data_IF_259639021599
#
_entry.id   IF_259639021599
#
_cell.length_a   1.000
_cell.length_b   1.000
_cell.length_c   1.000
_cell.angle_alpha   90.00
_cell.angle_beta   90.00
_cell.angle_gamma   90.00
#
_symmetry.space_group_name_H-M   'P 1'
#
loop_
_entity.id
_entity.type
_entity.pdbx_description
1 polymer ?
#
# COMPACT_ATOMS: atom_id res chain seq x y z
N UNK A 1 -6.19 21.90 -2.34
CA UNK A 1 -7.01 22.16 -3.16
C UNK A 1 -8.16 22.08 -3.31
N UNK A 2 -8.83 22.74 -4.54
CA UNK A 2 -9.93 22.86 -4.37
C UNK A 2 -10.74 21.93 -3.86
N UNK A 3 -12.25 22.00 -3.70
CA UNK A 3 -13.01 20.71 -2.53
C UNK A 3 -13.27 19.94 -4.14
N UNK A 4 -13.69 20.35 -5.33
CA UNK A 4 -13.73 19.37 -6.69
C UNK A 4 -12.89 18.38 -7.07
N UNK A 5 -11.59 18.99 -6.44
CA UNK A 5 -10.40 18.09 -6.76
C UNK A 5 -10.31 16.79 -5.60
N UNK A 6 -10.43 17.18 -4.98
CA UNK A 6 -11.02 16.75 -3.57
C UNK A 6 -12.04 15.21 -3.89
N UNK A 7 -13.00 15.93 -4.03
CA UNK A 7 -14.49 15.01 -4.60
C UNK A 7 -14.09 13.98 -6.09
N UNK A 8 -12.98 14.22 -6.75
CA UNK A 8 -12.70 13.62 -7.99
C UNK A 8 -11.77 12.82 -7.70
N UNK A 9 -10.78 13.16 -7.14
CA UNK A 9 -9.49 12.02 -6.02
C UNK A 9 -10.35 10.84 -5.56
N UNK A 10 -11.06 11.48 -4.76
CA UNK A 10 -12.15 10.68 -3.77
C UNK A 10 -12.87 9.54 -4.82
N UNK A 11 -13.35 9.52 -6.02
CA UNK A 11 -14.38 8.88 -6.76
C UNK A 11 -13.21 8.02 -7.58
N UNK A 12 -12.37 9.07 -7.92
CA UNK A 12 -10.91 8.07 -8.90
C UNK A 12 -10.22 6.71 -8.25
N UNK A 13 -10.20 7.31 -7.04
CA UNK A 13 -9.69 6.41 -5.71
C UNK A 13 -10.63 4.76 -5.32
N UNK A 14 -11.94 5.01 -5.52
CA UNK A 14 -12.60 4.22 -5.40
C UNK A 14 -12.66 3.15 -6.90
N UNK A 15 -12.57 3.84 -7.78
CA UNK A 15 -12.63 3.02 -8.81
C UNK A 15 -11.03 2.62 -9.02
N UNK A 16 -10.15 2.83 -8.59
CA UNK A 16 -9.08 2.59 -8.06
C UNK A 16 -8.65 1.23 -7.23
N UNK A 17 -9.09 1.29 -6.37
CA UNK A 17 -9.49 0.29 -5.25
C UNK A 17 -10.26 -0.85 -5.85
N UNK A 18 -11.10 -0.62 -6.37
CA UNK A 18 -11.70 -1.80 -7.26
C UNK A 18 -11.09 -2.19 -7.81
N UNK A 19 -9.93 -1.55 -8.90
CA UNK A 19 -9.31 -2.83 -9.36
C UNK A 19 -8.10 -3.11 -9.01
N UNK A 20 -7.59 -2.85 -7.72
CA UNK A 20 -6.33 -2.92 -6.27
C UNK A 20 -7.08 -4.32 -6.18
N UNK A 21 -8.29 -4.49 -5.97
CA UNK A 21 -8.94 -5.58 -5.32
C UNK A 21 -8.57 -6.87 -6.71
N UNK A 22 -8.81 -6.78 -8.12
CA UNK A 22 -8.46 -7.60 -9.03
C UNK A 22 -7.24 -8.00 -9.17
N UNK A 23 -5.61 -7.17 -8.84
CA UNK A 23 -4.56 -6.85 -8.74
C UNK A 23 -3.94 -7.91 -7.69
N UNK A 24 -4.83 -7.63 -6.69
CA UNK A 24 -4.35 -8.33 -5.24
C UNK A 24 -4.71 -10.00 -5.52
N UNK A 25 -5.50 -10.22 -6.44
CA UNK A 25 -6.61 -11.83 -6.47
C UNK A 25 -5.70 -12.61 -7.22
N UNK A 26 -5.55 -11.58 -8.43
CA UNK A 26 -5.04 -12.00 -9.83
C UNK A 26 -3.50 -12.05 -9.92
N UNK A 27 -3.15 -11.29 -9.62
CA UNK A 27 -1.23 -10.95 -9.58
C UNK A 27 -0.19 -11.88 -9.17
N UNK A 28 -0.75 -13.09 -8.14
CA UNK A 28 0.05 -14.05 -7.15
C UNK A 28 -0.45 -15.25 -7.90
N UNK A 29 -1.55 -15.16 -8.64
CA UNK A 29 -1.90 -16.99 -9.16
C UNK A 29 -1.09 -16.27 -10.85
N UNK A 30 -0.77 -15.53 -11.64
CA UNK A 30 -0.29 -15.44 -12.33
C UNK A 30 -1.39 -14.93 -13.50
N UNK A 31 -2.74 -14.44 -12.93
CA UNK A 31 -3.78 -14.37 -14.07
C UNK A 31 -3.62 -13.43 -14.62
N UNK A 32 -4.12 -13.15 -15.70
CA UNK A 32 -4.25 -12.00 -16.76
C UNK A 32 -5.39 -10.75 -15.63
N UNK A 33 -4.78 -9.65 -15.46
CA UNK A 33 -5.63 -8.60 -15.31
C UNK A 33 -6.51 -8.21 -15.62
N UNK A 34 -6.80 -8.49 -17.15
CA UNK A 34 -7.66 -7.70 -18.38
C UNK A 34 -8.86 -8.51 -18.58
N UNK A 35 -8.28 -9.96 -19.04
CA UNK A 35 -9.25 -10.99 -18.98
C UNK A 35 -9.50 -12.15 -18.16
N UNK A 36 -10.60 -12.94 -17.97
CA UNK A 36 -11.89 -12.48 -17.97
C UNK A 36 -12.41 -11.49 -17.39
N UNK A 37 -13.55 -10.95 -17.59
CA UNK A 37 -14.57 -10.11 -16.80
C UNK A 37 -14.39 -10.29 -15.34
N UNK A 38 -14.99 -9.33 -14.58
CA UNK A 38 -15.08 -10.20 -13.35
C UNK A 38 -16.83 -10.68 -13.01
N UNK A 39 -16.27 -12.11 -12.47
CA UNK A 39 -17.15 -12.90 -12.17
C UNK A 39 -17.37 -13.48 -11.08
N UNK A 40 -18.68 -14.24 -10.91
CA UNK A 40 -19.20 -14.62 -9.18
C UNK A 40 -17.75 -15.89 -9.64
N UNK A 41 -16.70 -16.28 -8.00
CA UNK A 41 -16.39 -17.06 -7.96
C UNK A 41 -17.09 -19.03 -7.69
N UNK A 42 -17.91 -18.55 -7.06
CA UNK A 42 -19.32 -19.49 -7.23
C UNK A 42 -19.83 -20.23 -8.18
N UNK A 43 -20.60 -19.14 -8.61
CA UNK A 43 -21.28 -19.81 -9.89
C UNK A 43 -20.57 -19.21 -11.32
N UNK A 44 -19.47 -18.54 -11.78
CA UNK A 44 -19.20 -17.88 -12.49
C UNK A 44 -19.99 -17.08 -13.81
N UNK A 45 -20.99 -16.66 -13.08
CA UNK A 45 -21.74 -15.49 -13.61
C UNK A 45 -20.94 -14.08 -13.73
N UNK A 46 -20.64 -13.68 -14.53
CA UNK A 46 -20.19 -11.95 -14.75
C UNK A 46 -21.09 -11.29 -14.40
N UNK A 47 -20.10 -10.25 -13.84
CA UNK A 47 -20.35 -8.89 -12.93
C UNK A 47 -21.12 -8.31 -14.01
N UNK A 48 -21.99 -7.97 -13.80
CA UNK A 48 -22.74 -6.62 -14.57
C UNK A 48 -22.05 -5.51 -14.26
N UNK A 49 -21.78 -4.43 -15.47
CA UNK A 49 -20.74 -3.07 -15.13
C UNK A 49 -21.55 -2.26 -13.77
N UNK A 50 -23.22 -1.97 -13.46
CA UNK A 50 -23.67 -1.52 -12.78
C UNK A 50 -23.44 -2.23 -11.08
N UNK A 51 -23.45 -3.57 -11.27
CA UNK A 51 -23.35 -4.31 -9.76
C UNK A 51 -21.40 -4.27 -9.41
N UNK A 52 -21.09 -3.58 -10.14
CA UNK A 52 -19.51 -3.45 -10.03
C UNK A 52 -19.12 -1.95 -9.59
N UNK A 53 -19.99 -1.24 -9.42
CA UNK A 53 -20.03 0.69 -9.03
C UNK A 53 -18.95 0.20 -7.02
N UNK A 54 -18.06 0.76 -7.56
CA UNK A 54 -17.46 0.65 -6.21
C UNK A 54 -18.22 0.81 -5.09
N UNK A 55 -18.42 0.46 -3.75
CA UNK A 55 -18.84 0.20 -2.59
C UNK A 55 -20.86 0.27 -2.53
N UNK A 56 -21.16 1.34 -3.72
CA UNK A 56 -22.88 0.84 -4.07
C UNK A 56 -22.84 -0.14 -4.62
N UNK A 57 -22.47 -0.60 -5.70
CA UNK A 57 -23.05 -2.29 -5.74
C UNK A 57 -22.69 -3.31 -4.99
N UNK A 58 -21.97 -3.43 -3.88
CA UNK A 58 -22.12 -4.00 -2.78
C UNK A 58 -23.07 -3.90 -1.88
N UNK A 59 -23.54 -2.61 -1.51
CA UNK A 59 -24.48 -1.56 -1.03
C UNK A 59 -26.25 -1.92 -1.28
N UNK A 60 -25.84 -2.04 -2.83
CA UNK A 60 -27.17 -2.21 -3.76
C UNK A 60 -27.48 -3.77 -2.87
N UNK A 61 -26.43 -4.84 -3.43
CA UNK A 61 -26.36 -5.92 -3.45
C UNK A 61 -26.65 -7.02 -2.14
N UNK A 62 -26.96 -6.03 -1.52
CA UNK A 62 -26.30 -6.49 0.30
C UNK A 62 -25.37 -7.63 0.57
N UNK A 63 -24.73 -7.58 0.19
CA UNK A 63 -23.11 -8.28 0.60
C UNK A 63 -23.63 -9.73 -0.65
N UNK A 64 -24.15 -9.77 -1.66
CA UNK A 64 -24.87 -11.25 -2.14
C UNK A 64 -23.98 -11.18 -3.67
N UNK A 65 -23.82 -12.09 -3.78
CA UNK A 65 -24.08 -12.52 -5.54
C UNK A 65 -26.26 -12.48 -6.05
N UNK A 66 -25.77 -11.81 -7.47
CA UNK A 66 -26.71 -11.18 -7.82
C UNK A 66 -27.90 -12.43 -8.22
N UNK A 67 -27.11 -13.56 -8.60
CA UNK A 67 -27.09 -14.94 -9.24
C UNK A 67 -27.50 -16.10 -8.35
N UNK A 68 -26.37 -16.65 -7.17
CA UNK A 68 -26.21 -17.54 -6.83
C UNK A 68 -26.56 -16.89 -4.96
N UNK A 69 -26.69 -15.69 -4.50
CA UNK A 69 -26.76 -15.16 -3.39
C UNK A 69 -25.77 -15.59 -2.44
N UNK A 70 -24.77 -16.40 -3.21
CA UNK A 70 -23.16 -16.64 -1.94
C UNK A 70 -22.57 -15.33 -1.68
N UNK A 71 -22.38 -14.69 -0.22
CA UNK A 71 -21.62 -13.72 0.07
C UNK A 71 -20.40 -13.35 -0.01
N UNK A 72 -20.78 -12.10 -0.65
CA UNK A 72 -19.53 -11.25 -1.31
C UNK A 72 -18.94 -10.57 0.02
N UNK A 73 -17.15 -10.82 0.24
CA UNK A 73 -16.06 -10.26 1.68
C UNK A 73 -16.28 -8.66 1.62
N UNK A 74 -16.61 -8.73 3.03
CA UNK A 74 -16.84 -7.21 2.76
C UNK A 74 -15.28 -6.34 2.86
N UNK A 75 -14.04 -7.16 2.32
CA UNK A 75 -12.99 -6.57 2.13
C UNK A 75 -12.98 -5.77 0.96
N UNK A 76 -13.81 -6.28 -0.05
CA UNK A 76 -14.13 -5.51 -1.13
C UNK A 76 -14.41 -4.08 -0.91
N UNK A 77 -15.66 -4.11 -0.61
CA UNK A 77 -15.60 -2.32 -0.55
C UNK A 77 -15.05 -1.43 0.40
N UNK A 78 -14.25 -2.17 1.20
CA UNK A 78 -13.45 -1.85 2.08
C UNK A 78 -11.99 -1.56 1.75
N UNK A 79 -11.53 -2.34 0.80
CA UNK A 79 -10.82 -1.64 0.00
C UNK A 79 -10.82 -0.27 -0.87
N UNK A 80 -12.10 -0.53 -1.70
CA UNK A 80 -12.48 0.32 -2.25
C UNK A 80 -12.70 1.53 -1.09
N UNK A 81 -13.02 2.01 -0.49
CA UNK A 81 -13.61 2.99 0.75
C UNK A 81 -12.47 3.66 0.79
N UNK A 82 -11.46 2.11 1.90
CA UNK A 82 -9.98 2.82 2.00
C UNK A 82 -8.88 3.30 1.04
N UNK A 83 -8.91 3.00 -0.27
CA UNK A 83 -8.19 4.01 -1.50
C UNK A 83 -8.53 5.57 -1.60
N UNK A 84 -10.01 5.12 -1.99
CA UNK A 84 -11.11 6.32 -2.26
C UNK A 84 -10.68 7.27 -0.98
N UNK A 85 -10.45 6.90 0.00
CA UNK A 85 -10.61 8.04 1.38
C UNK A 85 -9.19 8.50 1.85
N UNK A 86 -8.03 7.54 1.18
CA UNK A 86 -6.77 8.01 1.15
C UNK A 86 -6.13 8.73 0.16
N UNK A 87 -7.23 8.70 -1.15
CA UNK A 87 -6.85 9.53 -2.51
C UNK A 87 -7.57 10.99 -1.55
N UNK A 88 -8.82 10.93 -1.44
CA UNK A 88 -9.60 12.95 -1.07
C UNK A 88 -8.42 12.98 0.30
N UNK A 89 -7.54 12.15 1.34
CA UNK A 89 -6.47 13.06 2.19
C UNK A 89 -5.39 13.26 1.27
N UNK A 90 -4.38 12.73 0.16
CA UNK A 90 -4.09 13.19 -0.42
C UNK A 90 -4.34 14.51 -0.84
N UNK A 91 -5.34 14.78 -1.76
CA UNK A 91 -5.90 16.12 -2.32
C UNK A 91 -5.99 16.86 -1.60
N UNK A 92 -6.46 16.81 -0.04
CA UNK A 92 -7.15 17.44 1.27
C UNK A 92 -5.52 18.11 1.98
N UNK A 93 -4.35 17.20 2.19
CA UNK A 93 -3.53 18.05 2.99
C UNK A 93 -2.10 18.32 2.24
N UNK A 94 -2.12 17.53 0.50
CA UNK A 94 -1.21 18.15 -0.05
C UNK A 94 -1.42 19.24 -1.44
N UNK A 95 -0.47 20.31 -1.42
CA UNK A 95 -0.34 21.61 -2.41
C UNK A 95 0.26 21.43 -3.22
N UNK A 96 1.21 21.08 -3.00
CA UNK A 96 2.17 20.98 -4.10
C UNK A 96 1.41 19.39 -5.33
N UNK A 97 1.90 19.58 -6.79
CA UNK A 97 1.36 18.81 -7.71
C UNK A 97 2.20 17.47 -7.63
N UNK A 98 3.48 17.56 -7.26
CA UNK A 98 4.84 16.39 -6.89
C UNK A 98 3.88 15.39 -6.18
N UNK A 99 3.83 16.11 -5.10
CA UNK A 99 3.05 15.87 -3.46
C UNK A 99 2.14 14.69 -3.94
N UNK A 100 0.80 15.67 -4.74
CA UNK A 100 -0.34 14.80 -4.76
C UNK A 100 0.08 13.34 -5.53
N UNK A 101 0.95 13.66 -6.57
CA UNK A 101 0.97 12.72 -7.75
C UNK A 101 1.77 11.24 -6.60
N UNK A 102 2.91 11.66 -5.96
CA UNK A 102 3.88 10.50 -5.54
C UNK A 102 2.60 9.95 -4.31
N UNK A 103 1.86 11.02 -4.06
CA UNK A 103 1.09 10.32 -2.73
C UNK A 103 0.06 9.09 -3.19
N UNK A 104 -1.08 9.40 -4.85
CA UNK A 104 -1.94 9.17 -5.38
C UNK A 104 -1.29 7.36 -5.97
N UNK A 105 0.28 7.61 -6.50
CA UNK A 105 0.93 6.38 -6.95
C UNK A 105 1.53 5.68 -5.10
N UNK A 106 1.98 5.95 -4.71
CA UNK A 106 2.23 5.35 -2.94
C UNK A 106 1.13 4.97 -2.54
N UNK A 107 0.11 5.26 -2.54
CA UNK A 107 -1.63 4.18 -2.22
C UNK A 107 -1.30 3.62 -3.21
N UNK A 108 -1.21 3.44 -4.48
CA UNK A 108 -1.83 2.47 -5.43
C UNK A 108 -0.93 1.55 -5.62
N UNK A 109 0.42 1.67 -4.79
CA UNK A 109 1.42 0.36 -4.68
C UNK A 109 1.14 0.11 -3.21
N UNK A 110 1.26 0.70 -2.18
CA UNK A 110 0.99 -0.01 -0.80
C UNK A 110 -0.36 -0.83 -0.50
N UNK A 111 -1.57 -0.28 -1.38
CA UNK A 111 -2.94 -1.11 -1.42
C UNK A 111 -2.55 -2.85 -1.37
N UNK A 112 -2.33 -2.95 -2.68
CA UNK A 112 -2.44 -4.42 -3.19
C UNK A 112 -0.92 -4.95 -2.79
N UNK A 113 -0.08 -4.16 -2.06
CA UNK A 113 1.18 -5.15 -1.43
C UNK A 113 0.71 -5.33 -0.06
N UNK A 114 0.14 -4.71 0.25
CA UNK A 114 -0.43 -4.83 1.66
C UNK A 114 -1.41 -6.06 1.66
N UNK A 115 -2.64 -6.21 1.10
CA UNK A 115 -3.69 -7.20 0.50
C UNK A 115 -2.53 -8.79 -0.39
N UNK A 116 -1.53 -8.58 -0.58
CA UNK A 116 -0.95 -9.82 -1.43
C UNK A 116 0.07 -9.90 -0.31
N UNK A 117 0.56 -9.42 0.93
CA UNK A 117 1.55 -10.22 1.68
C UNK A 117 1.09 -10.63 2.85
N UNK A 118 -0.58 -10.01 3.61
CA UNK A 118 -1.64 -10.77 4.11
C UNK A 118 -1.91 -11.87 3.90
N UNK A 119 -2.14 -11.93 2.07
CA UNK A 119 -2.74 -13.43 1.76
C UNK A 119 -1.69 -14.32 1.30
N UNK A 120 -0.42 -13.62 1.09
CA UNK A 120 0.90 -14.62 0.54
C UNK A 120 1.87 -14.94 0.90
N UNK A 121 2.40 -13.51 2.07
CA UNK A 121 3.27 -13.56 2.44
C UNK A 121 4.76 -12.85 1.77
N UNK A 122 4.04 -12.38 0.10
CA UNK A 122 5.03 -12.05 -0.92
C UNK A 122 4.67 -10.58 -1.51
N UNK A 123 5.81 -9.90 -1.54
CA UNK A 123 6.16 -8.61 -2.04
C UNK A 123 6.40 -8.55 -3.85
N UNK A 124 5.42 -8.99 -4.74
CA UNK A 124 5.41 -8.68 -5.58
C UNK A 124 5.96 -7.99 -6.71
N UNK A 125 7.26 -8.49 -7.71
CA UNK A 125 8.57 -7.14 -8.59
C UNK A 125 7.99 -6.58 -9.27
N UNK A 126 6.63 -7.02 -10.05
CA UNK A 126 5.68 -6.84 -10.64
C UNK A 126 4.56 -5.29 -10.16
N UNK A 127 5.00 -4.95 -9.08
CA UNK A 127 4.30 -4.05 -8.37
C UNK A 127 5.37 -3.15 -8.17
N UNK A 128 6.74 -3.42 -7.10
CA UNK A 128 7.43 -2.86 -6.99
C UNK A 128 8.67 -2.08 -7.93
N UNK A 129 8.47 -2.39 -8.61
CA UNK A 129 9.79 -2.13 -10.04
C UNK A 129 8.63 -1.45 -10.71
N UNK A 130 7.78 -0.99 -10.82
CA UNK A 130 6.85 0.15 -11.64
C UNK A 130 6.95 1.09 -11.32
N UNK A 131 6.33 0.53 -9.14
CA UNK A 131 6.54 1.62 -8.62
C UNK A 131 7.59 2.24 -8.68
N UNK A 132 8.78 1.65 -8.39
CA UNK A 132 9.79 2.73 -8.27
C UNK A 132 10.51 3.68 -9.52
N UNK A 133 9.89 2.98 -10.73
CA UNK A 133 9.82 3.80 -11.91
C UNK A 133 9.22 4.98 -11.92
N UNK A 134 7.78 4.82 -11.46
CA UNK A 134 7.12 5.98 -11.50
C UNK A 134 7.54 6.81 -10.47
N UNK A 135 7.63 6.56 -9.15
CA UNK A 135 8.55 7.60 -8.59
C UNK A 135 9.38 8.74 -8.67
N UNK A 136 10.19 7.72 -9.77
CA UNK A 136 11.64 8.53 -10.72
C UNK A 136 11.32 9.85 -11.79
N UNK A 137 10.33 8.78 -12.43
CA UNK A 137 9.73 9.60 -13.31
C UNK A 137 8.92 10.64 -12.84
N UNK A 138 7.81 10.90 -11.70
CA UNK A 138 7.47 12.18 -11.35
C UNK A 138 8.50 12.57 -11.26
N UNK A 139 9.65 12.46 -9.94
CA UNK A 139 10.40 13.26 -9.41
C UNK A 139 11.12 14.15 -10.85
N UNK A 140 11.47 13.42 -12.35
CA UNK A 140 12.06 14.53 -13.02
C UNK A 140 11.43 15.27 -13.76
N UNK A 141 9.89 14.38 -13.78
CA UNK A 141 9.03 15.33 -15.13
C UNK A 141 8.56 16.52 -14.29
N UNK A 142 8.62 16.60 -12.50
CA UNK A 142 7.40 17.37 -12.05
C UNK A 142 8.76 18.01 -10.76
N UNK A 143 9.64 17.93 -10.41
CA UNK A 143 10.40 18.54 -9.19
C UNK A 143 11.81 17.65 -9.31
N UNK A 144 12.81 18.50 -10.34
CA UNK A 144 14.06 17.82 -10.70
C UNK A 144 15.06 17.98 -9.32
N UNK A 145 14.58 19.45 -8.78
CA UNK A 145 15.67 19.41 -7.10
C UNK A 145 15.19 18.42 -6.27
N UNK A 146 14.00 17.74 -6.29
CA UNK A 146 13.48 16.62 -5.35
C UNK A 146 14.14 15.00 -5.50
N UNK A 147 14.97 14.86 -7.15
CA UNK A 147 15.71 13.59 -7.35
C UNK A 147 16.24 12.81 -6.35
N UNK A 148 17.97 14.13 -6.39
CA UNK A 148 19.10 13.58 -5.38
C UNK A 148 18.23 12.81 -4.29
N UNK A 149 17.29 13.43 -3.48
CA UNK A 149 16.97 13.60 -1.99
C UNK A 149 15.82 11.80 -1.92
N UNK A 150 14.86 11.57 -3.44
CA UNK A 150 14.52 10.32 -4.04
C UNK A 150 15.36 9.03 -3.64
N UNK A 151 16.62 9.60 -4.43
CA UNK A 151 18.23 8.49 -4.89
C UNK A 151 18.54 7.95 -3.32
N UNK A 152 18.97 9.13 -2.61
CA UNK A 152 19.65 8.95 -1.57
C UNK A 152 19.25 8.07 -0.47
N UNK A 153 17.50 8.88 -0.10
CA UNK A 153 16.40 8.28 0.72
C UNK A 153 16.34 6.36 0.28
N UNK A 154 16.24 6.46 -1.17
CA UNK A 154 15.65 5.11 -1.77
C UNK A 154 17.08 4.05 -1.48
N UNK A 155 18.32 4.48 -1.47
CA UNK A 155 19.20 3.45 -1.54
C UNK A 155 19.94 3.42 0.06
N UNK A 156 19.08 4.47 0.78
CA UNK A 156 20.06 4.04 2.21
C UNK A 156 18.89 3.26 2.80
N UNK A 157 17.51 3.35 2.59
CA UNK A 157 16.66 2.46 2.86
C UNK A 157 16.66 0.75 1.83
N UNK A 158 17.13 0.57 1.14
CA UNK A 158 17.69 -0.40 0.46
C UNK A 158 18.35 -1.23 1.41
N UNK A 159 19.62 -0.26 1.66
CA UNK A 159 20.65 -0.75 2.07
C UNK A 159 20.94 -1.57 3.62
N UNK A 160 20.03 -0.14 4.15
CA UNK A 160 19.34 -0.84 5.58
C UNK A 160 19.08 -2.07 5.52
N UNK A 161 17.73 -2.40 5.46
CA UNK A 161 17.33 -3.56 5.10
C UNK A 161 17.96 -4.44 4.36
N UNK A 162 18.54 -4.18 3.29
CA UNK A 162 19.35 -5.24 3.00
C UNK A 162 20.75 -5.60 3.56
N UNK A 163 21.23 -4.51 4.51
CA UNK A 163 21.48 -5.57 5.90
C UNK A 163 21.62 -6.05 6.72
N UNK A 164 20.25 -5.89 6.99
CA UNK A 164 19.49 -6.15 8.12
C UNK A 164 19.53 -7.82 7.79
N UNK A 165 18.73 -7.81 6.24
CA UNK A 165 18.70 -9.25 5.44
C UNK A 165 19.80 -9.97 5.41
N UNK A 166 20.84 -9.44 5.21
CA UNK A 166 22.14 -9.92 5.07
C UNK A 166 22.81 -10.91 6.31
N UNK A 167 22.84 -9.86 7.19
CA UNK A 167 23.35 -10.76 8.52
C UNK A 167 21.96 -11.65 8.99
N UNK A 168 20.89 -11.50 8.91
CA UNK A 168 19.39 -12.37 9.21
C UNK A 168 18.69 -12.70 8.52
N UNK A 169 18.89 -13.85 7.08
CA UNK A 169 18.54 -14.41 6.25
C UNK A 169 17.42 -14.80 6.78
N UNK A 170 16.97 -15.41 7.87
CA UNK A 170 16.12 -16.17 7.91
C UNK A 170 14.68 -15.75 8.53
N UNK A 171 15.26 -13.99 8.76
CA UNK A 171 14.11 -12.94 9.53
C UNK A 171 13.70 -12.02 8.85
N UNK A 172 14.21 -12.00 7.63
CA UNK A 172 13.38 -10.43 6.34
C UNK A 172 13.48 -11.14 4.74
N UNK A 173 12.07 -10.93 4.34
CA UNK A 173 12.54 -10.87 3.09
C UNK A 173 13.01 -9.77 2.01
N UNK A 174 13.53 -10.62 0.76
CA UNK A 174 14.24 -9.62 -0.16
C UNK A 174 12.66 -8.93 -0.11
N UNK A 175 11.52 -8.94 -0.38
CA UNK A 175 10.27 -8.09 -0.86
C UNK A 175 10.36 -6.96 0.03
N UNK A 176 10.56 -6.87 1.44
CA UNK A 176 10.61 -6.01 2.50
C UNK A 176 11.85 -4.80 1.84
N UNK A 177 12.74 -5.46 1.88
CA UNK A 177 14.32 -4.71 1.33
C UNK A 177 13.84 -4.02 0.07
N UNK A 178 13.11 -4.12 -1.16
CA UNK A 178 13.01 -3.43 -2.25
C UNK A 178 11.65 -2.67 -2.27
N UNK A 179 11.01 -3.04 -1.05
CA UNK A 179 9.60 -2.02 -0.44
C UNK A 179 10.34 -0.84 -0.07
N UNK A 180 11.31 -1.05 0.95
CA UNK A 180 11.79 -0.01 1.90
C UNK A 180 12.34 1.21 0.80
N UNK A 181 13.11 0.69 -0.12
CA UNK A 181 13.91 1.01 -1.04
C UNK A 181 12.79 2.53 -1.88
N UNK A 182 11.78 1.41 -2.39
CA UNK A 182 10.45 2.32 -2.93
C UNK A 182 10.22 3.19 -1.64
N UNK A 183 9.97 3.17 -0.76
CA UNK A 183 9.31 3.64 0.25
C UNK A 183 10.20 4.99 0.10
N UNK A 184 11.59 4.39 -0.16
CA UNK A 184 12.44 5.92 -0.13
C UNK A 184 12.58 6.68 -0.77
N UNK A 185 12.40 6.51 -2.34
CA UNK A 185 11.91 7.15 -3.50
C UNK A 185 10.51 8.14 -3.22
N UNK A 186 10.02 7.46 -2.84
CA UNK A 186 8.35 8.49 -2.40
C UNK A 186 8.71 9.24 -1.52
N UNK A 187 9.26 8.56 -0.22
CA UNK A 187 9.18 9.96 1.01
C UNK A 187 10.40 10.70 1.02
N UNK A 188 11.70 10.43 0.45
CA UNK A 188 12.43 10.91 0.76
C UNK A 188 13.52 11.09 2.21
N UNK A 189 13.49 12.11 2.55
CA UNK A 189 14.03 12.26 3.99
C UNK A 189 12.95 11.35 5.04
N UNK A 190 11.64 11.78 4.99
CA UNK A 190 10.44 11.18 5.84
C UNK A 190 10.34 9.67 5.89
N UNK A 191 11.60 9.08 4.85
CA UNK A 191 11.25 7.20 4.85
C UNK A 191 11.84 7.16 6.32
N UNK A 192 12.62 7.73 6.74
CA UNK A 192 13.18 7.12 8.18
C UNK A 192 11.96 7.06 9.31
N UNK A 193 11.55 8.03 9.32
CA UNK A 193 10.38 7.98 10.35
C UNK A 193 9.23 6.48 9.71
N UNK A 194 9.11 6.12 8.47
CA UNK A 194 8.17 5.53 7.88
C UNK A 194 8.97 4.07 8.68
N UNK A 195 9.93 3.81 8.06
CA UNK A 195 10.89 3.02 8.82
C UNK A 195 10.22 2.24 10.03
N UNK A 196 11.10 3.64 11.09
CA UNK A 196 10.62 3.69 12.75
C UNK A 196 9.46 3.02 13.03
N UNK A 197 8.25 4.15 12.50
CA UNK A 197 7.22 3.29 12.73
C UNK A 197 6.77 1.89 12.17
N UNK A 198 6.82 1.23 11.01
CA UNK A 198 6.92 0.23 10.96
C UNK A 198 7.43 -0.76 11.58
N UNK A 199 8.57 -0.68 12.47
CA UNK A 199 9.24 -1.26 13.08
C UNK A 199 8.70 -1.07 14.29
N UNK A 200 8.04 -0.03 15.04
CA UNK A 200 7.80 0.04 16.53
C UNK A 200 6.16 -0.97 16.03
N UNK A 201 5.41 -0.89 15.11
CA UNK A 201 4.25 -1.61 15.09
C UNK A 201 4.41 -2.45 14.97
N UNK A 202 5.32 -3.34 13.97
CA UNK A 202 5.79 -4.77 14.11
C UNK A 202 6.13 -5.35 15.09
N UNK A 203 6.78 -4.47 15.86
CA UNK A 203 7.24 -5.27 16.96
C UNK A 203 6.08 -5.10 17.86
N UNK A 204 4.91 -3.89 18.28
CA UNK A 204 3.98 -3.93 19.29
C UNK A 204 3.30 -5.17 18.51
N UNK A 205 2.78 -6.03 17.71
CA UNK A 205 2.21 -6.77 17.12
C UNK A 205 2.40 -7.98 17.56
N UNK A 206 4.14 -8.32 17.39
CA UNK A 206 5.21 -9.50 17.99
C UNK A 206 4.60 -9.83 19.45
N UNK A 207 4.58 -8.76 20.23
CA UNK A 207 4.35 -8.61 21.68
C UNK A 207 3.02 -9.16 21.90
N UNK A 208 2.22 -8.73 20.62
CA UNK A 208 0.57 -9.19 21.38
C UNK A 208 0.36 -10.21 21.11
N UNK A 209 0.54 -10.98 20.13
CA UNK A 209 0.92 -12.40 19.65
C UNK A 209 1.56 -13.34 20.51
N UNK A 210 2.87 -12.67 21.33
CA UNK A 210 2.82 -13.82 21.52
C UNK A 210 2.50 -13.85 23.26
N UNK A 211 2.18 -12.46 23.48
CA UNK A 211 1.11 -12.61 24.65
C UNK A 211 0.04 -13.34 24.71
N UNK A 212 -0.65 -14.01 23.64
CA UNK A 212 -1.77 -14.40 23.26
C UNK A 212 -1.95 -16.09 22.68
N UNK A 213 -0.92 -16.68 22.76
CA UNK A 213 -0.36 -17.77 21.84
C UNK A 213 0.85 -18.53 23.29
N UNK A 214 1.21 -17.91 23.53
CA UNK A 214 2.52 -17.91 24.48
C UNK A 214 3.94 -17.89 23.53
N UNK A 215 5.08 -18.25 24.01
CA UNK A 215 6.13 -17.33 24.04
C UNK A 215 6.96 -18.60 22.70
N UNK A 216 6.54 -19.77 22.73
CA UNK A 216 7.14 -20.95 21.94
C UNK A 216 6.35 -20.86 20.60
N UNK A 217 4.90 -20.86 20.43
CA UNK A 217 4.28 -20.80 19.17
C UNK A 217 4.15 -19.08 18.78
N UNK A 218 4.32 -17.96 19.25
CA UNK A 218 4.48 -16.95 19.19
C UNK A 218 5.90 -16.47 18.17
N UNK A 219 6.76 -17.31 18.52
CA UNK A 219 8.15 -17.14 18.05
C UNK A 219 8.36 -18.03 16.41
N UNK A 220 7.32 -18.96 16.26
CA UNK A 220 7.22 -19.20 14.79
C UNK A 220 5.99 -19.36 14.29
N UNK A 221 5.49 -18.38 15.01
CA UNK A 221 4.59 -17.41 14.09
C UNK A 221 4.72 -16.56 13.28
N UNK A 222 4.94 -16.72 11.82
CA UNK A 222 5.49 -15.68 10.62
C UNK A 222 4.11 -14.59 10.38
N UNK A 223 4.63 -13.26 10.59
CA UNK A 223 4.00 -12.22 10.50
C UNK A 223 4.33 -10.92 9.30
N UNK A 224 3.48 -10.91 8.04
CA UNK A 224 4.30 -10.43 7.10
C UNK A 224 4.35 -9.20 7.46
N UNK A 225 5.80 -8.23 7.23
CA UNK A 225 6.03 -7.61 7.45
C UNK A 225 5.19 -6.11 6.31
N UNK A 226 5.76 -6.24 4.95
CA UNK A 226 5.01 -5.71 3.90
C UNK A 226 4.17 -4.52 4.74
N UNK A 227 2.61 -4.96 5.46
CA UNK A 227 2.09 -4.06 5.89
C UNK A 227 1.88 -2.95 6.93
N UNK A 228 3.36 -3.41 8.09
CA UNK A 228 3.68 -2.07 8.61
C UNK A 228 4.51 -1.55 8.17
N UNK A 229 5.32 -1.75 7.09
CA UNK A 229 6.05 -0.95 5.68
C UNK A 229 4.99 0.01 5.34
N UNK A 230 4.18 -0.63 5.02
CA UNK A 230 2.93 0.54 4.48
C UNK A 230 2.42 1.24 5.19
N UNK A 231 1.55 0.79 6.72
CA UNK A 231 1.30 1.83 7.26
C UNK A 231 2.33 2.56 7.97
N UNK A 232 3.49 2.47 8.11
CA UNK A 232 4.69 3.32 8.51
C UNK A 232 5.07 4.35 7.14
N UNK A 233 5.07 4.05 6.24
CA UNK A 233 4.82 4.84 4.82
C UNK A 233 4.06 5.96 4.57
N UNK A 234 2.77 5.53 4.87
CA UNK A 234 1.29 6.36 4.94
C UNK A 234 1.54 7.33 5.58
N UNK A 235 1.39 6.92 6.82
CA UNK A 235 1.71 8.14 8.30
C UNK A 235 3.23 8.56 7.96
N UNK A 236 4.14 8.26 7.51
CA UNK A 236 5.16 9.30 6.84
C UNK A 236 5.00 10.24 5.70
N UNK A 237 3.91 9.54 4.58
CA UNK A 237 3.66 10.69 3.54
C UNK A 237 3.20 12.09 4.26
N UNK A 238 2.39 11.76 5.20
CA UNK A 238 1.30 12.77 5.76
C UNK A 238 2.24 14.06 6.93
N UNK A 239 3.17 13.35 7.64
CA UNK A 239 3.20 13.60 8.99
C UNK A 239 5.13 13.33 9.04
N UNK A 240 5.64 12.93 8.15
CA UNK A 240 7.08 12.62 8.34
C UNK A 240 8.24 13.74 8.18
N UNK A 241 7.77 14.80 7.16
CA UNK A 241 8.59 15.57 7.16
C UNK A 241 8.52 16.58 8.51
N UNK A 242 7.86 16.98 9.07
CA UNK A 242 7.45 17.56 10.33
C UNK A 242 7.80 16.36 11.33
N UNK A 243 7.87 15.64 11.31
CA UNK A 243 9.31 14.73 12.30
C UNK A 243 10.04 14.88 11.93
N UNK A 244 10.61 15.17 11.06
CA UNK A 244 12.30 15.18 10.85
C UNK A 244 12.14 16.66 11.12
N UNK A 245 11.67 17.43 10.70
CA UNK A 245 11.90 19.12 11.17
C UNK A 245 12.09 19.40 12.61
N UNK A 246 11.30 18.78 13.53
CA UNK A 246 10.80 18.76 14.43
C UNK A 246 11.95 17.95 15.85
N UNK A 247 12.57 17.01 15.23
CA UNK A 247 13.70 16.29 15.34
C UNK A 247 14.95 17.28 14.95
N UNK A 248 15.00 17.69 14.07
CA UNK A 248 16.55 19.15 13.52
C UNK A 248 16.71 20.09 14.25
N UNK A 249 15.55 20.66 15.13
CA UNK A 249 14.98 21.64 15.34
C UNK A 249 15.54 21.61 16.86
N UNK A 250 16.07 20.75 17.54
CA UNK A 250 16.24 20.16 18.71
C UNK A 250 17.67 20.18 18.65
N UNK A 251 18.50 19.50 17.59
CA UNK A 251 20.09 19.69 17.67
C UNK A 251 20.90 20.56 16.82
#
# INVERSE_FOLDING_TARGET
MPAATVAFLFLAGLAIGSFLNVVAYRLPRGESLAAPPSHCPNCGVPIRWFDNVPVLGWLLLRGRCRSCHEPISWRYPAVELATGVLFALVAATQDETIRVVLGVLLVTTLVPVTLIDLDTRRIPNAITLPSAIAALVAGLALDLSFVPEQLIAGAAAFAFFFAAAYLYPRGMGMGDVKLAGVLGLYLGRAVGPAIFIALITGVLVGVVIIARVGQEAGRKTAVPFGPFLALGGMIAFFVGDQIVDSYLDHF
#
